data_IF_114635891404
#
_entry.id   IF_114635891404
#
_cell.length_a   1.000
_cell.length_b   1.000
_cell.length_c   1.000
_cell.angle_alpha   90.00
_cell.angle_beta   90.00
_cell.angle_gamma   90.00
#
_symmetry.space_group_name_H-M   'P 1'
#
loop_
_entity.id
_entity.type
_entity.pdbx_description
1 polymer ?
#
# COMPACT_ATOMS: atom_id res chain seq x y z
N UNK A 1 6.29 4.27 -11.01
CA UNK A 1 4.90 4.62 -10.50
C UNK A 1 4.25 5.92 -11.48
N UNK A 2 3.34 5.27 -12.07
CA UNK A 2 2.50 6.15 -13.35
C UNK A 2 1.58 6.99 -12.04
N UNK A 3 1.43 8.09 -11.81
CA UNK A 3 0.40 8.75 -11.91
C UNK A 3 -1.36 8.53 -11.80
N UNK A 4 -1.98 8.55 -10.56
CA UNK A 4 -3.41 8.21 -10.71
C UNK A 4 -4.17 9.77 -11.59
N UNK A 5 -4.54 9.36 -12.89
CA UNK A 5 -5.64 10.12 -13.25
C UNK A 5 -7.21 10.35 -13.24
N UNK A 6 -7.52 10.82 -12.66
CA UNK A 6 -9.48 11.04 -12.06
C UNK A 6 -9.41 12.54 -13.01
N UNK A 7 -10.41 11.92 -13.82
CA UNK A 7 -10.93 13.35 -14.50
C UNK A 7 -12.59 13.14 -14.55
N UNK A 8 -13.17 13.79 -14.08
CA UNK A 8 -14.96 13.79 -13.75
C UNK A 8 -15.54 15.22 -14.09
N UNK A 9 -16.63 15.36 -14.93
CA UNK A 9 -17.45 16.81 -14.95
C UNK A 9 -18.28 16.72 -14.06
N UNK A 10 -18.57 18.07 -13.19
CA UNK A 10 -19.39 17.97 -12.14
C UNK A 10 -20.30 19.38 -12.43
N UNK A 11 -21.44 19.79 -11.66
CA UNK A 11 -21.89 20.88 -11.66
C UNK A 11 -21.17 22.06 -10.81
N UNK A 12 -21.00 23.06 -11.21
CA UNK A 12 -19.75 23.55 -10.31
C UNK A 12 -20.67 24.47 -9.18
N UNK A 13 -22.07 24.51 -9.23
CA UNK A 13 -22.96 24.92 -7.79
C UNK A 13 -23.08 24.60 -6.63
N UNK A 14 -22.51 22.96 -6.26
CA UNK A 14 -22.58 22.56 -4.94
C UNK A 14 -21.19 21.76 -4.60
N UNK A 15 -20.70 21.64 -3.50
CA UNK A 15 -19.18 21.23 -2.96
C UNK A 15 -20.01 19.66 -2.58
N UNK A 16 -18.91 18.59 -2.80
CA UNK A 16 -19.46 17.62 -2.36
C UNK A 16 -17.77 16.89 -1.84
N UNK A 17 -17.85 15.85 -0.89
CA UNK A 17 -16.57 14.93 -0.61
C UNK A 17 -16.64 13.85 -1.79
N UNK A 18 -14.88 13.81 -1.88
CA UNK A 18 -14.67 12.19 -2.70
C UNK A 18 -13.71 12.14 -1.65
N UNK A 19 -14.20 10.56 -1.69
CA UNK A 19 -13.44 9.89 -1.04
C UNK A 19 -12.09 8.90 -1.89
N UNK A 20 -11.26 8.69 -1.25
CA UNK A 20 -10.04 8.74 -2.13
C UNK A 20 -9.72 7.00 -1.07
N UNK A 21 -9.82 5.76 -1.60
CA UNK A 21 -9.31 4.91 -1.12
C UNK A 21 -7.69 4.75 -1.74
N UNK A 22 -6.58 4.43 -0.87
CA UNK A 22 -5.86 3.98 -1.45
C UNK A 22 -5.36 2.61 -0.98
N UNK A 23 -4.89 1.71 -1.86
CA UNK A 23 -4.24 0.14 -1.39
C UNK A 23 -2.88 0.52 -0.95
N UNK A 24 -2.31 -0.03 -0.04
CA UNK A 24 -0.72 -0.49 -0.18
C UNK A 24 -0.55 -1.37 -0.51
N UNK A 25 0.96 -1.45 -0.62
CA UNK A 25 2.01 -2.54 -0.95
C UNK A 25 1.57 -3.77 0.21
N UNK A 26 1.98 -5.06 -0.03
CA UNK A 26 2.16 -5.84 1.17
C UNK A 26 3.62 -5.62 2.04
N UNK A 27 3.42 -5.72 3.28
CA UNK A 27 4.39 -5.02 4.25
C UNK A 27 4.24 -3.77 4.48
N UNK A 28 2.78 -3.41 4.84
CA UNK A 28 2.48 -2.23 5.15
C UNK A 28 1.03 -2.63 6.41
N UNK A 29 0.91 -2.00 7.73
CA UNK A 29 0.23 -2.69 8.57
C UNK A 29 -1.20 -2.01 8.30
N UNK A 30 -1.68 -1.59 7.22
CA UNK A 30 -2.47 -1.50 6.79
C UNK A 30 -2.87 -1.75 5.49
N UNK A 31 -3.85 -2.59 4.87
CA UNK A 31 -4.16 -2.95 3.46
C UNK A 31 -4.78 -1.20 2.83
N UNK A 32 -4.96 -0.54 3.23
CA UNK A 32 -5.23 0.80 2.87
C UNK A 32 -5.99 1.40 3.58
N UNK A 33 -6.02 2.98 3.39
CA UNK A 33 -6.08 3.73 3.96
C UNK A 33 -7.35 4.85 2.94
N UNK A 34 -8.64 5.40 3.53
CA UNK A 34 -9.35 6.62 3.22
C UNK A 34 -9.21 7.85 3.47
N UNK A 35 -9.72 8.56 2.40
CA UNK A 35 -8.97 10.22 2.15
C UNK A 35 -9.91 11.17 1.97
N UNK A 36 -10.36 11.46 2.45
CA UNK A 36 -12.11 12.71 2.74
C UNK A 36 -11.42 13.84 2.25
N UNK A 37 -11.65 13.88 0.80
CA UNK A 37 -11.43 15.03 0.08
C UNK A 37 -12.50 15.91 -0.49
N UNK A 38 -12.51 17.21 0.11
CA UNK A 38 -13.85 18.02 0.15
C UNK A 38 -13.48 18.98 -0.97
N UNK A 39 -13.87 19.20 -1.81
CA UNK A 39 -14.18 19.51 -3.14
C UNK A 39 -15.24 20.47 -2.88
N UNK A 40 -15.00 21.61 -2.95
CA UNK A 40 -15.29 23.29 -3.35
C UNK A 40 -15.38 23.75 -4.59
N UNK A 41 -15.97 24.76 -5.25
CA UNK A 41 -15.94 25.42 -6.61
C UNK A 41 -15.54 27.20 -6.42
N UNK A 42 -15.92 27.17 -4.87
CA UNK A 42 -15.48 28.55 -4.58
C UNK A 42 -14.19 28.51 -3.92
N UNK A 43 -13.10 28.44 -4.99
CA UNK A 43 -12.10 28.84 -4.44
C UNK A 43 -11.71 29.96 -3.57
N UNK A 44 -11.85 29.36 -1.92
CA UNK A 44 -10.84 30.63 -1.13
C UNK A 44 -9.06 30.88 -1.63
N UNK A 45 -8.88 31.69 -1.05
CA UNK A 45 -6.97 31.96 -1.60
C UNK A 45 -6.38 31.64 -0.29
N UNK A 46 -7.52 31.03 0.94
CA UNK A 46 -6.88 30.84 1.93
C UNK A 46 -5.57 29.91 1.69
N UNK A 47 -4.32 30.00 2.12
CA UNK A 47 -3.45 28.93 1.68
C UNK A 47 -3.27 28.27 3.53
N UNK A 48 -3.58 26.90 2.99
CA UNK A 48 -3.59 26.03 4.74
C UNK A 48 -1.84 25.59 4.74
N UNK A 49 -0.96 26.18 5.53
CA UNK A 49 0.03 25.68 5.40
C UNK A 49 0.64 25.50 7.43
N UNK A 50 -0.09 24.28 7.81
CA UNK A 50 0.74 24.13 9.15
C UNK A 50 2.32 24.14 9.47
N UNK A 51 2.24 24.11 10.83
CA UNK A 51 3.49 23.24 10.93
C UNK A 51 3.76 21.57 10.90
N UNK A 52 4.81 21.53 9.39
CA UNK A 52 4.50 20.19 9.25
C UNK A 52 5.02 19.40 9.93
N UNK A 53 6.20 19.77 10.43
CA UNK A 53 7.12 18.36 11.80
C UNK A 53 5.71 18.53 13.22
N UNK A 54 4.94 19.48 13.19
CA UNK A 54 4.11 19.04 14.70
C UNK A 54 2.94 18.13 14.50
N UNK A 55 2.28 18.62 12.70
CA UNK A 55 1.56 17.41 12.31
C UNK A 55 2.07 16.27 11.87
N UNK A 56 3.30 16.16 11.53
CA UNK A 56 3.83 14.80 11.17
C UNK A 56 4.09 13.81 12.71
N UNK A 57 4.70 14.77 13.88
CA UNK A 57 4.31 14.12 15.17
C UNK A 57 3.72 13.73 15.69
N UNK A 58 2.40 14.39 15.68
CA UNK A 58 1.20 14.10 15.98
C UNK A 58 0.63 13.10 15.54
N UNK A 59 0.58 13.00 14.12
CA UNK A 59 0.05 11.50 12.94
C UNK A 59 0.92 10.51 13.96
N UNK A 60 2.15 10.42 14.30
CA UNK A 60 3.07 9.38 14.73
C UNK A 60 2.28 9.13 15.99
N UNK A 61 2.27 9.50 17.03
CA UNK A 61 1.87 9.93 18.45
C UNK A 61 0.51 8.86 18.54
N UNK A 62 -0.43 9.93 17.74
CA UNK A 62 -1.77 9.10 17.47
C UNK A 62 -1.97 7.53 16.98
N UNK A 63 -1.10 7.59 16.14
CA UNK A 63 -0.51 6.10 15.83
C UNK A 63 -0.14 5.00 16.56
N UNK A 64 0.86 5.67 17.54
CA UNK A 64 1.51 4.78 18.76
C UNK A 64 0.70 4.72 19.60
N UNK A 65 -0.06 5.56 19.92
CA UNK A 65 -1.18 5.77 21.13
C UNK A 65 -2.72 4.88 20.83
N UNK A 66 -3.47 4.84 19.61
CA UNK A 66 -4.13 4.03 19.34
C UNK A 66 -4.17 3.02 18.66
N UNK A 67 -2.49 2.52 18.14
CA UNK A 67 -2.24 1.35 17.71
C UNK A 67 -3.07 1.04 16.76
N UNK A 68 -3.07 2.02 16.11
CA UNK A 68 -3.90 2.10 14.55
C UNK A 68 -2.77 2.63 13.39
N UNK A 69 -3.40 2.18 12.23
CA UNK A 69 -2.42 2.50 11.00
C UNK A 69 -3.63 3.48 10.10
N UNK A 70 -2.88 4.08 9.24
CA UNK A 70 -3.72 4.55 8.03
C UNK A 70 -4.06 6.26 8.71
N UNK A 71 -3.63 6.37 9.43
CA UNK A 71 -3.74 7.84 9.98
C UNK A 71 -3.01 8.70 8.93
N UNK A 72 -3.86 9.99 8.88
CA UNK A 72 -3.66 11.12 7.68
C UNK A 72 -4.40 12.55 8.01
N UNK A 73 -3.69 13.52 7.63
CA UNK A 73 -3.41 14.89 7.57
C UNK A 73 -3.45 15.53 6.75
N UNK A 74 -4.00 16.80 6.69
CA UNK A 74 -3.78 17.74 5.60
C UNK A 74 -2.16 18.42 6.19
N UNK A 75 -1.03 18.67 5.47
CA UNK A 75 0.12 19.09 5.76
C UNK A 75 0.24 20.30 4.93
N UNK A 76 -0.28 20.90 3.47
CA UNK A 76 0.01 22.06 2.77
C UNK A 76 -1.64 22.26 2.03
N UNK A 77 -2.19 23.08 1.58
CA UNK A 77 -3.54 23.86 0.62
C UNK A 77 -2.49 24.24 0.22
N UNK A 78 -2.97 24.74 -1.49
CA UNK A 78 -2.69 25.60 -2.15
C UNK A 78 -3.57 26.09 -3.05
N UNK A 79 -4.17 27.18 -3.10
CA UNK A 79 -4.96 27.52 -4.28
C UNK A 79 -4.70 28.54 -5.20
N UNK A 80 -4.46 28.30 -6.50
CA UNK A 80 -4.34 29.00 -7.83
C UNK A 80 -5.66 29.89 -8.48
N UNK A 81 -5.50 31.17 -8.87
CA UNK A 81 -6.67 31.82 -9.02
C UNK A 81 -6.64 31.92 -10.69
N UNK A 82 -5.37 31.62 -11.08
CA UNK A 82 -5.31 31.38 -12.64
C UNK A 82 -4.62 30.24 -13.25
N UNK A 83 -4.83 28.94 -13.48
CA UNK A 83 -6.15 28.48 -13.83
C UNK A 83 -6.46 28.49 -12.47
N UNK A 84 -7.81 28.47 -12.33
CA UNK A 84 -8.81 28.01 -11.20
C UNK A 84 -8.22 26.18 -10.70
N UNK A 85 -7.79 26.47 -9.35
CA UNK A 85 -6.74 24.81 -9.30
C UNK A 85 -6.53 24.70 -7.90
N UNK A 86 -6.72 24.09 -7.17
CA UNK A 86 -6.60 23.67 -5.85
C UNK A 86 -5.22 22.62 -5.88
N UNK A 87 -4.13 22.39 -5.23
CA UNK A 87 -3.28 21.61 -4.68
C UNK A 87 -3.55 20.88 -2.98
N UNK A 88 -3.63 20.26 -2.75
CA UNK A 88 -3.69 19.76 -1.43
C UNK A 88 -2.77 18.64 -1.52
N UNK A 89 -1.74 18.59 -0.20
CA UNK A 89 -0.81 17.88 -0.18
C UNK A 89 -1.32 16.90 1.59
N UNK A 90 -1.33 15.43 1.35
CA UNK A 90 -1.55 15.06 2.91
C UNK A 90 -0.40 14.36 3.20
N UNK A 91 -0.34 13.73 4.65
CA UNK A 91 0.38 13.13 5.03
C UNK A 91 -0.17 11.89 5.80
N UNK A 92 0.46 10.61 5.46
CA UNK A 92 -0.41 9.15 5.72
C UNK A 92 0.96 8.36 6.66
N UNK A 93 0.45 8.30 7.87
CA UNK A 93 1.36 7.54 8.45
C UNK A 93 1.21 5.92 8.94
N UNK A 94 1.97 4.76 8.03
CA UNK A 94 1.50 3.52 8.27
C UNK A 94 2.66 2.74 9.03
N UNK A 95 2.36 1.83 9.97
CA UNK A 95 3.55 0.80 10.37
C UNK A 95 3.66 -0.15 9.52
N UNK A 96 5.26 -0.46 9.35
CA UNK A 96 5.65 -1.28 8.22
C UNK A 96 5.89 -3.09 9.11
N UNK A 97 5.07 -3.84 8.49
CA UNK A 97 5.08 -5.16 9.17
C UNK A 97 6.52 -5.76 8.38
N UNK A 98 7.48 -6.39 9.27
CA UNK A 98 8.64 -7.10 8.92
C UNK A 98 8.23 -8.27 9.11
N UNK A 99 8.14 -9.19 8.29
CA UNK A 99 8.70 -10.62 8.27
C UNK A 99 9.94 -11.39 8.65
N UNK A 100 9.46 -11.31 9.10
CA UNK A 100 10.91 -12.40 10.03
C UNK A 100 10.89 -13.36 9.20
N UNK A 101 11.18 -13.92 8.17
CA UNK A 101 11.89 -15.01 7.35
C UNK A 101 12.10 -16.11 8.74
N UNK A 102 11.05 -16.64 9.44
CA UNK A 102 11.24 -17.87 9.96
C UNK A 102 12.03 -18.83 8.70
N UNK A 103 13.08 -18.95 8.67
CA UNK A 103 13.88 -20.13 8.82
C UNK A 103 14.21 -20.47 10.09
N UNK A 104 13.33 -21.71 10.43
CA UNK A 104 13.71 -22.71 11.72
C UNK A 104 14.74 -22.88 11.40
N UNK A 105 15.42 -21.95 12.56
CA UNK A 105 17.00 -22.29 13.14
C UNK A 105 17.15 -22.13 14.58
N UNK A 106 15.77 -22.58 15.49
CA UNK A 106 16.63 -22.87 16.72
C UNK A 106 16.53 -24.21 16.85
N UNK A 107 17.17 -25.70 16.28
CA UNK A 107 18.86 -25.01 17.09
C UNK A 107 19.63 -26.50 16.35
N UNK A 108 21.07 -25.73 16.08
CA UNK A 108 22.55 -26.36 15.69
C UNK A 108 22.62 -26.51 14.57
N UNK A 109 23.90 -26.57 14.48
CA UNK A 109 24.55 -27.10 13.56
C UNK A 109 25.03 -26.97 12.03
N UNK A 110 26.23 -26.24 11.32
CA UNK A 110 26.73 -26.16 10.35
C UNK A 110 26.33 -27.31 9.41
N UNK A 111 25.19 -26.53 7.83
CA UNK A 111 25.78 -27.74 6.97
C UNK A 111 25.41 -26.47 5.48
N UNK A 112 26.23 -26.35 4.32
CA UNK A 112 25.93 -25.99 2.92
C UNK A 112 24.43 -26.64 2.79
N UNK A 113 23.69 -25.88 1.65
CA UNK A 113 22.83 -26.57 0.58
C UNK A 113 21.29 -25.83 0.15
N UNK A 114 21.55 -24.84 -0.53
CA UNK A 114 20.47 -24.75 -1.53
C UNK A 114 18.84 -24.87 -1.36
N UNK A 115 18.65 -23.74 -1.22
CA UNK A 115 16.62 -23.63 -0.98
C UNK A 115 15.94 -23.68 -2.55
N UNK A 116 15.30 -24.87 -2.67
CA UNK A 116 14.38 -24.68 -3.49
C UNK A 116 12.83 -25.14 -3.52
N UNK A 117 12.39 -23.85 -3.87
CA UNK A 117 10.73 -23.92 -3.60
C UNK A 117 10.01 -25.29 -3.62
N UNK A 118 9.49 -25.63 -2.79
CA UNK A 118 8.57 -26.40 -2.97
C UNK A 118 6.56 -26.08 -2.52
N UNK A 119 5.93 -25.54 -3.20
CA UNK A 119 4.24 -25.70 -3.10
C UNK A 119 3.65 -26.49 -2.07
N UNK A 120 2.84 -26.68 -1.19
CA UNK A 120 1.91 -27.22 -0.62
C UNK A 120 0.85 -27.30 -1.19
N UNK A 121 0.18 -28.91 -1.63
CA UNK A 121 -0.80 -29.12 -1.70
C UNK A 121 -1.51 -30.47 -1.18
N UNK A 122 -2.84 -29.95 -0.85
CA UNK A 122 -3.74 -30.18 0.27
C UNK A 122 -3.98 -32.13 -0.08
N UNK A 123 -4.08 -32.86 0.62
CA UNK A 123 -4.55 -33.77 0.82
C UNK A 123 -4.21 -34.90 0.04
N UNK A 124 -3.98 -36.50 0.50
CA UNK A 124 -4.36 -37.60 -0.44
C UNK A 124 -3.65 -38.75 -0.33
N UNK A 125 -4.25 -40.06 1.06
CA UNK A 125 -3.82 -40.63 1.17
C UNK A 125 -3.68 -41.82 -0.21
N UNK A 126 -2.55 -42.72 -0.51
CA UNK A 126 -2.32 -43.38 -2.00
C UNK A 126 -1.10 -43.96 -2.05
N UNK A 127 -1.00 -45.35 -2.23
CA UNK A 127 1.12 -45.94 -1.88
C UNK A 127 1.24 -46.23 -3.74
N UNK A 128 2.64 -46.05 -3.31
CA UNK A 128 3.77 -46.94 -4.14
C UNK A 128 3.92 -46.66 -5.63
N UNK A 129 5.09 -46.69 -5.94
CA UNK A 129 6.30 -47.32 -6.51
C UNK A 129 5.70 -47.27 -8.18
N UNK A 130 6.54 -46.47 -9.03
CA UNK A 130 7.42 -47.31 -10.01
C UNK A 130 8.45 -46.30 -10.78
N UNK A 131 9.45 -46.38 -11.37
CA UNK A 131 10.49 -45.58 -12.42
C UNK A 131 10.26 -46.06 -13.28
N UNK A 132 10.55 -45.24 -14.40
CA UNK A 132 10.72 -45.99 -15.77
C UNK A 132 11.22 -44.68 -16.69
N UNK A 133 12.43 -44.59 -17.18
CA UNK A 133 12.95 -43.66 -18.09
C UNK A 133 12.63 -43.73 -19.01
N UNK A 134 12.02 -42.58 -20.17
CA UNK A 134 11.61 -42.26 -21.80
C UNK A 134 12.32 -41.57 -22.46
N UNK A 135 13.44 -42.06 -23.37
CA UNK A 135 14.46 -41.68 -24.30
C UNK A 135 13.43 -40.61 -25.08
N UNK A 136 14.02 -39.35 -24.96
CA UNK A 136 13.70 -37.83 -26.04
C UNK A 136 14.26 -38.67 -27.31
N UNK A 137 13.82 -38.95 -28.30
CA UNK A 137 13.56 -38.94 -29.95
C UNK A 137 13.29 -37.95 -30.36
N UNK A 138 13.68 -37.11 -31.42
CA UNK A 138 13.30 -36.01 -32.42
C UNK A 138 12.71 -36.71 -33.53
N UNK A 139 11.89 -35.70 -33.89
CA UNK A 139 11.45 -35.26 -35.28
C UNK A 139 10.50 -34.03 -35.56
N UNK A 140 11.26 -32.78 -36.18
CA UNK A 140 11.13 -32.68 -37.19
C UNK A 140 10.66 -33.01 -38.62
N UNK A 141 10.30 -31.74 -38.79
CA UNK A 141 9.79 -31.50 -40.12
C UNK A 141 11.05 -32.13 -40.80
#
# INVERSE_FOLDING_TARGET
>A
MQPFRLKRRTMQAKSFELVLKVNFIDGCGCQSVEINIPIDFKVSIDCFNPDKDAVLQRLRDTAIQDLCCGQNAVIERTAFLMPKSEVTVYAIVTNIVQYIKSSNVLADSLSNGNVKRQRESVNGTGTSRKRSKVHRRKSRY
#
